data_IF_789858044893
#
_entry.id   IF_789858044893
#
_cell.length_a   1.000
_cell.length_b   1.000
_cell.length_c   1.000
_cell.angle_alpha   90.00
_cell.angle_beta   90.00
_cell.angle_gamma   90.00
#
_symmetry.space_group_name_H-M   'P 1'
#
loop_
_entity.id
_entity.type
_entity.pdbx_description
1 polymer ?
#
# COMPACT_ATOMS: atom_id res chain seq x y z
N UNK A 1 -17.69 23.69 10.11
CA UNK A 1 -16.49 24.06 10.08
C UNK A 1 -16.02 22.77 9.80
N UNK A 2 -15.68 22.48 8.34
CA UNK A 2 -15.55 21.09 8.08
C UNK A 2 -13.37 21.11 8.55
N UNK A 3 -13.65 20.35 8.99
CA UNK A 3 -12.88 19.22 10.09
C UNK A 3 -11.44 19.17 8.78
N UNK A 4 -10.44 19.46 8.85
CA UNK A 4 -9.61 19.42 7.82
C UNK A 4 -8.97 17.68 7.36
N UNK A 5 -9.73 17.34 7.44
CA UNK A 5 -9.02 16.01 7.24
C UNK A 5 -10.01 15.26 5.42
N UNK A 6 -9.19 14.61 4.81
CA UNK A 6 -9.29 13.82 3.63
C UNK A 6 -10.14 12.52 3.36
N UNK A 7 -10.69 12.90 2.31
CA UNK A 7 -11.29 11.85 1.88
C UNK A 7 -10.81 10.58 1.29
N UNK A 8 -9.64 10.89 0.50
CA UNK A 8 -8.60 9.94 0.09
C UNK A 8 -7.24 10.34 1.29
N UNK A 9 -6.87 9.51 0.98
CA UNK A 9 -5.12 9.18 1.32
C UNK A 9 -4.12 8.27 0.71
N UNK A 10 -3.46 8.22 -0.08
CA UNK A 10 -2.80 7.25 -0.62
C UNK A 10 -1.31 7.30 -0.53
N UNK A 11 -0.57 6.18 -0.27
CA UNK A 11 0.62 5.70 0.19
C UNK A 11 1.21 5.02 -0.33
N UNK A 12 2.21 4.76 -0.56
CA UNK A 12 3.24 4.39 -1.25
C UNK A 12 4.32 3.78 -0.39
N UNK A 13 4.90 3.23 0.96
CA UNK A 13 5.60 3.21 1.88
C UNK A 13 6.40 2.60 1.50
N UNK A 14 7.93 3.15 2.44
CA UNK A 14 9.18 2.31 1.92
C UNK A 14 9.35 1.51 2.43
N UNK A 15 9.35 -0.31 1.58
CA UNK A 15 8.85 -1.40 1.95
C UNK A 15 9.97 -1.96 2.83
N UNK A 16 10.65 -1.14 3.64
CA UNK A 16 11.85 -1.77 4.31
C UNK A 16 11.81 -1.17 5.84
N UNK A 17 10.88 -1.96 6.32
CA UNK A 17 10.44 -2.26 8.17
C UNK A 17 11.37 -3.34 8.44
N UNK A 18 12.46 -3.88 7.51
CA UNK A 18 13.06 -5.26 8.27
C UNK A 18 14.29 -4.89 7.23
N UNK A 19 15.04 -4.07 6.24
CA UNK A 19 16.49 -4.18 6.64
C UNK A 19 17.48 -4.19 7.73
N UNK A 20 17.44 -5.30 7.63
CA UNK A 20 18.46 -5.20 8.74
C UNK A 20 19.48 -4.00 9.39
N UNK A 21 19.62 -4.02 10.37
CA UNK A 21 20.30 -3.08 10.98
C UNK A 21 21.78 -3.24 10.61
N UNK A 22 22.50 -2.55 9.94
CA UNK A 22 23.40 -2.60 8.87
C UNK A 22 24.53 -2.18 10.22
N UNK A 23 25.40 -3.22 10.57
CA UNK A 23 26.24 -2.99 11.63
C UNK A 23 27.17 -1.75 11.16
N UNK A 24 27.20 -0.85 10.48
CA UNK A 24 27.91 0.09 10.12
C UNK A 24 27.74 1.00 10.75
N UNK A 25 27.68 1.70 11.63
CA UNK A 25 27.49 3.14 12.97
C UNK A 25 27.83 4.11 12.06
N UNK A 26 29.06 3.95 10.91
CA UNK A 26 29.45 5.14 10.68
C UNK A 26 29.04 5.96 9.51
N UNK A 27 28.04 5.26 8.55
CA UNK A 27 26.96 5.95 7.93
C UNK A 27 25.78 6.53 8.20
N UNK A 28 25.37 6.33 9.24
CA UNK A 28 23.61 6.50 9.96
C UNK A 28 23.02 7.94 10.56
N UNK A 29 24.18 9.37 10.46
CA UNK A 29 23.94 10.46 11.02
C UNK A 29 23.48 11.44 10.09
N UNK A 30 23.12 11.05 8.48
CA UNK A 30 22.27 11.97 7.63
C UNK A 30 21.16 11.75 7.62
N UNK A 31 20.64 10.22 7.98
CA UNK A 31 19.65 10.13 7.70
C UNK A 31 18.23 9.43 8.83
N UNK A 32 18.44 10.44 9.73
CA UNK A 32 17.66 10.39 11.12
C UNK A 32 16.18 11.27 10.57
N UNK A 33 15.52 10.64 9.71
CA UNK A 33 14.23 10.82 9.09
C UNK A 33 13.55 9.20 10.00
N UNK A 34 13.05 9.73 10.87
CA UNK A 34 12.55 7.94 11.32
C UNK A 34 11.56 7.52 10.73
N UNK A 35 11.85 6.34 10.08
CA UNK A 35 11.01 5.70 9.21
C UNK A 35 9.98 5.76 9.43
N UNK A 36 8.85 5.92 8.61
CA UNK A 36 7.33 5.72 8.61
C UNK A 36 6.97 4.23 9.02
N UNK A 37 7.01 3.97 9.98
CA UNK A 37 6.54 2.45 10.21
C UNK A 37 5.03 1.87 10.14
N UNK A 38 4.09 0.94 9.89
CA UNK A 38 2.73 1.01 9.49
C UNK A 38 1.53 0.93 10.92
N UNK A 39 2.36 0.81 11.95
CA UNK A 39 1.93 1.46 13.22
C UNK A 39 1.50 2.98 13.35
N UNK A 40 2.78 3.43 12.74
CA UNK A 40 2.55 5.54 12.74
C UNK A 40 1.60 5.79 11.56
N UNK A 41 1.78 5.03 10.54
CA UNK A 41 1.22 5.33 9.21
C UNK A 41 -0.29 5.02 9.60
N UNK A 42 -0.70 3.87 9.94
CA UNK A 42 -2.33 4.33 10.54
C UNK A 42 -2.67 4.85 11.61
N UNK A 43 -1.81 4.84 12.31
CA UNK A 43 -2.32 6.20 13.73
C UNK A 43 -2.46 7.63 12.89
N UNK A 44 -1.61 7.56 11.92
CA UNK A 44 -1.61 9.40 10.92
C UNK A 44 -2.97 9.24 10.13
N UNK A 45 -3.36 8.19 9.44
CA UNK A 45 -4.49 7.91 8.78
C UNK A 45 -5.76 7.98 9.95
N UNK A 46 -5.71 7.09 10.67
CA UNK A 46 -6.75 7.38 11.52
C UNK A 46 -7.59 8.41 11.88
N UNK A 47 -6.22 9.84 12.53
CA UNK A 47 -6.45 10.90 12.47
C UNK A 47 -6.68 11.69 11.80
N UNK A 48 -6.42 11.60 10.34
CA UNK A 48 -6.75 12.38 9.02
C UNK A 48 -7.67 11.93 8.21
N UNK A 49 -7.82 10.83 7.84
CA UNK A 49 -9.48 10.46 7.27
C UNK A 49 -10.42 10.79 7.59
N UNK A 50 -11.36 11.67 6.39
CA UNK A 50 -12.71 11.78 6.89
C UNK A 50 -13.71 10.03 7.31
N UNK A 51 -14.46 10.54 7.90
CA UNK A 51 -15.61 8.64 8.43
C UNK A 51 -16.10 8.31 6.91
N UNK A 52 -16.14 9.01 6.03
CA UNK A 52 -16.24 8.39 5.02
C UNK A 52 -14.94 8.05 3.70
N UNK A 53 -14.05 8.78 4.14
CA UNK A 53 -12.86 8.35 3.29
C UNK A 53 -12.16 7.33 3.33
N UNK A 54 -11.18 7.25 2.43
CA UNK A 54 -10.58 5.91 1.99
C UNK A 54 -9.17 6.02 2.07
N UNK A 55 -8.39 4.96 2.32
CA UNK A 55 -6.74 4.74 2.72
C UNK A 55 -6.37 3.79 1.62
N UNK A 56 -5.87 4.37 0.74
CA UNK A 56 -5.21 3.95 -0.54
C UNK A 56 -3.50 3.41 -0.20
N UNK A 57 -3.09 2.07 -0.12
CA UNK A 57 -1.76 1.62 0.00
C UNK A 57 -1.22 0.38 -1.10
N UNK A 58 0.46 0.68 -1.28
CA UNK A 58 0.51 -0.51 -2.17
C UNK A 58 1.48 -1.39 -1.00
N UNK A 59 1.87 -2.70 -1.20
CA UNK A 59 2.99 -3.24 0.15
C UNK A 59 3.46 -4.29 -0.68
N UNK A 60 4.53 -4.90 -0.06
CA UNK A 60 4.84 -6.31 -0.71
C UNK A 60 3.75 -7.11 0.00
N UNK A 61 3.77 -8.40 -0.75
CA UNK A 61 2.56 -9.65 0.05
C UNK A 61 3.02 -10.11 1.18
N UNK A 62 4.85 -10.09 1.45
CA UNK A 62 5.64 -10.64 2.76
C UNK A 62 4.95 -9.69 3.76
N UNK A 63 4.60 -8.31 3.68
CA UNK A 63 3.58 -7.53 5.22
C UNK A 63 2.43 -7.67 4.91
N UNK A 64 1.50 -8.28 3.83
CA UNK A 64 0.16 -8.47 3.83
C UNK A 64 -0.36 -8.88 5.28
N UNK A 65 -0.09 -10.19 6.41
CA UNK A 65 -0.67 -10.08 7.49
C UNK A 65 -0.14 -9.18 8.23
N UNK A 66 1.25 -8.88 8.28
CA UNK A 66 0.92 -7.99 9.70
C UNK A 66 0.29 -6.61 9.47
N UNK A 67 -0.16 -5.93 8.20
CA UNK A 67 -0.80 -4.85 7.60
C UNK A 67 -1.71 -5.23 8.00
N UNK A 68 -2.76 -6.56 7.63
CA UNK A 68 -3.90 -6.39 7.96
C UNK A 68 -4.26 -6.72 9.38
N UNK A 69 -3.13 -7.58 10.22
CA UNK A 69 -3.86 -6.96 11.82
C UNK A 69 -3.71 -5.76 12.05
N UNK A 70 -2.92 -4.83 11.69
CA UNK A 70 -2.85 -3.07 12.20
C UNK A 70 -4.11 -2.40 11.63
N UNK A 71 -4.64 -3.13 10.75
CA UNK A 71 -5.99 -2.35 9.62
C UNK A 71 -6.97 -2.93 10.73
N UNK A 72 -6.90 -3.91 11.51
CA UNK A 72 -8.27 -4.23 12.14
C UNK A 72 -7.93 -3.50 13.54
N UNK A 73 -7.17 -3.51 14.25
CA UNK A 73 -6.77 -2.94 15.66
C UNK A 73 -7.08 -1.37 15.57
N UNK A 74 -7.00 -0.87 14.16
CA UNK A 74 -7.45 0.41 14.27
C UNK A 74 -8.80 0.65 13.48
N UNK A 75 -10.22 -0.25 13.58
CA UNK A 75 -10.96 -0.56 12.77
C UNK A 75 -10.87 -0.15 11.74
N UNK A 76 -10.03 -0.32 11.12
CA UNK A 76 -9.98 -0.06 9.63
C UNK A 76 -10.60 -1.18 8.54
N UNK A 77 -11.22 -1.19 7.70
CA UNK A 77 -11.93 -2.25 7.33
C UNK A 77 -11.49 -2.83 5.87
N UNK A 78 -10.95 -3.49 4.92
CA UNK A 78 -10.56 -3.50 3.89
C UNK A 78 -11.75 -3.98 3.14
N UNK A 79 -11.66 -2.85 1.66
CA UNK A 79 -12.97 -2.87 0.67
C UNK A 79 -12.15 -3.50 -0.36
N UNK A 80 -11.23 -3.54 -1.10
CA UNK A 80 -10.72 -3.50 -2.26
C UNK A 80 -9.07 -4.57 -1.71
N UNK A 81 -8.57 -5.45 -2.43
CA UNK A 81 -7.56 -5.60 -2.39
C UNK A 81 -7.19 -6.06 -4.50
N UNK A 82 -6.15 -5.48 -4.42
CA UNK A 82 -5.73 -6.31 -5.61
C UNK A 82 -4.63 -6.92 -5.89
N UNK A 83 -4.03 -8.59 -6.13
CA UNK A 83 -3.14 -8.85 -5.85
C UNK A 83 -2.32 -8.45 -7.32
N UNK A 84 -0.88 -8.14 -7.55
CA UNK A 84 0.15 -7.74 -8.41
C UNK A 84 0.80 -8.89 -8.70
N UNK A 85 0.68 -9.59 -10.19
CA UNK A 85 1.72 -10.28 -10.54
C UNK A 85 2.42 -9.83 -11.34
N UNK A 86 4.10 -9.56 -11.34
CA UNK A 86 4.81 -9.65 -12.89
C UNK A 86 4.48 -10.62 -14.26
N UNK A 87 4.07 -11.42 -13.82
CA UNK A 87 4.16 -12.29 -15.11
C UNK A 87 2.51 -12.90 -14.93
N UNK A 88 1.77 -13.89 -15.41
CA UNK A 88 0.81 -14.82 -15.53
C UNK A 88 1.21 -15.81 -14.56
N UNK A 89 2.11 -16.43 -14.48
CA UNK A 89 2.97 -17.60 -13.92
C UNK A 89 3.71 -17.05 -12.33
N UNK A 90 4.23 -15.92 -12.10
CA UNK A 90 4.84 -15.72 -11.61
C UNK A 90 3.79 -15.36 -10.08
N UNK A 91 4.63 -15.51 -8.84
CA UNK A 91 3.98 -15.07 -7.71
C UNK A 91 3.28 -13.90 -7.37
N UNK A 92 2.68 -13.66 -7.01
CA UNK A 92 2.02 -11.63 -6.30
C UNK A 92 3.63 -11.22 -5.23
N UNK A 93 3.76 -10.27 -5.96
CA UNK A 93 4.88 -9.12 -5.12
C UNK A 93 4.93 -8.09 -4.01
N UNK A 94 3.49 -7.96 -4.68
CA UNK A 94 2.81 -6.43 -4.24
C UNK A 94 1.46 -6.91 -4.52
N UNK A 95 0.43 -5.91 -3.14
CA UNK A 95 -0.88 -5.88 -3.20
C UNK A 95 -0.87 -4.53 -3.30
N UNK A 96 -2.40 -4.07 -3.71
CA UNK A 96 -2.96 -2.79 -3.67
C UNK A 96 -4.14 -3.43 -2.79
N UNK A 97 -4.26 -2.25 -1.80
CA UNK A 97 -5.33 -2.53 -0.55
C UNK A 97 -5.46 -0.85 -0.34
N UNK A 98 -7.37 -1.07 -0.27
CA UNK A 98 -7.98 -0.06 -0.10
C UNK A 98 -8.96 -0.18 1.03
N UNK A 99 -8.91 0.51 2.38
CA UNK A 99 -9.53 0.58 3.33
C UNK A 99 -10.81 1.85 3.47
N UNK A 100 -11.46 1.38 4.61
CA UNK A 100 -12.52 2.32 4.59
C UNK A 100 -12.84 1.70 6.53
N UNK A 101 -13.27 3.30 7.21
CA UNK A 101 -14.06 3.18 8.72
C UNK A 101 -15.07 2.50 9.01
N UNK A 102 -16.33 2.29 7.26
CA UNK A 102 -16.94 1.75 7.47
C UNK A 102 -16.58 0.30 6.98
N UNK A 103 -17.23 -0.61 7.03
CA UNK A 103 -17.25 -2.15 7.35
C UNK A 103 -18.22 -2.09 5.67
N UNK A 104 -17.54 -3.39 4.64
CA UNK A 104 -18.10 -3.12 3.24
C UNK A 104 -17.49 -5.09 2.82
N UNK A 105 -18.38 -5.31 1.66
CA UNK A 105 -17.40 -7.18 1.21
C UNK A 105 -16.41 -6.29 0.54
N UNK A 106 -15.33 -6.47 0.47
CA UNK A 106 -14.29 -6.61 -0.04
C UNK A 106 -14.78 -7.46 -1.38
N UNK A 107 -13.81 -6.48 -2.23
CA UNK A 107 -13.28 -6.87 -3.60
C UNK A 107 -11.84 -6.96 -3.74
N UNK A 108 -11.63 -8.48 -4.15
CA UNK A 108 -10.61 -8.85 -4.91
C UNK A 108 -10.76 -9.18 -6.65
N UNK A 109 -9.75 -8.48 -6.39
CA UNK A 109 -8.82 -8.16 -8.04
C UNK A 109 -7.65 -8.82 -8.46
N UNK A 110 -7.36 -9.27 -10.13
CA UNK A 110 -5.83 -9.21 -9.86
C UNK A 110 -5.45 -8.58 -11.22
N UNK A 111 -4.35 -8.44 -11.09
CA UNK A 111 -3.26 -7.06 -12.10
C UNK A 111 -2.19 -8.20 -12.53
N UNK A 112 -2.03 -8.81 -13.75
CA UNK A 112 -1.05 -9.28 -14.26
C UNK A 112 -0.44 -7.42 -15.32
N UNK A 113 1.10 -7.84 -14.97
CA UNK A 113 1.59 -6.26 -15.43
C UNK A 113 2.21 -7.12 -16.84
N UNK A 114 3.09 -8.13 -17.08
CA UNK A 114 3.99 -8.39 -18.22
C UNK A 114 2.86 -9.33 -18.87
N UNK A 115 2.70 -10.12 -19.55
CA UNK A 115 2.59 -11.36 -20.57
C UNK A 115 3.88 -12.08 -20.93
N UNK A 116 4.84 -11.76 -20.69
CA UNK A 116 5.62 -11.79 -20.73
C UNK A 116 7.25 -10.72 -21.41
N UNK A 117 8.83 -11.06 -21.18
CA UNK A 117 9.32 -10.47 -20.84
C UNK A 117 9.21 -8.58 -21.43
N UNK A 118 9.02 -7.50 -20.68
CA UNK A 118 8.77 -6.30 -21.63
C UNK A 118 7.71 -6.26 -22.32
N UNK A 119 6.79 -7.14 -22.54
CA UNK A 119 5.43 -7.14 -23.26
C UNK A 119 4.41 -7.01 -22.28
N UNK A 120 4.23 -5.50 -22.44
CA UNK A 120 2.83 -4.90 -20.96
C UNK A 120 1.90 -5.53 -21.01
N UNK A 121 0.83 -6.26 -20.57
CA UNK A 121 -0.93 -6.11 -20.98
C UNK A 121 -1.21 -5.37 -21.08
N UNK A 122 -2.73 -5.16 -21.94
CA UNK A 122 -3.45 -4.25 -22.49
C UNK A 122 -4.15 -3.62 -21.24
N UNK A 123 -4.74 -4.19 -20.15
CA UNK A 123 -5.10 -3.73 -19.30
C UNK A 123 -4.05 -2.63 -18.31
N UNK A 124 -2.84 -3.54 -17.77
CA UNK A 124 -1.89 -2.14 -17.57
C UNK A 124 -1.31 -1.17 -18.26
N UNK A 125 -1.43 -1.36 -19.81
CA UNK A 125 -1.57 -0.15 -20.46
C UNK A 125 -2.27 1.07 -20.37
N UNK A 126 -3.29 0.49 -20.47
CA UNK A 126 -4.67 1.41 -20.43
C UNK A 126 -4.38 2.33 -18.67
N UNK A 127 -3.91 0.98 -17.61
CA UNK A 127 -4.32 1.79 -16.13
C UNK A 127 -2.77 2.95 -16.55
N UNK A 128 -1.48 2.92 -17.02
CA UNK A 128 -0.95 3.50 -16.84
C UNK A 128 -0.42 4.53 -18.19
N UNK A 129 -1.50 4.52 -18.59
CA UNK A 129 -1.33 5.35 -20.39
C UNK A 129 -0.68 6.62 -19.94
N UNK A 130 -1.89 7.20 -19.34
CA UNK A 130 -2.16 8.63 -18.59
C UNK A 130 -0.44 9.37 -18.01
N UNK A 131 0.43 8.58 -17.61
CA UNK A 131 1.20 8.82 -16.83
C UNK A 131 3.00 8.58 -17.53
N UNK A 132 2.90 7.81 -18.64
CA UNK A 132 4.27 7.35 -19.67
C UNK A 132 3.88 7.85 -20.64
N UNK A 133 2.97 9.58 -20.93
CA UNK A 133 3.55 10.38 -21.67
C UNK A 133 4.68 10.52 -23.10
#
# INVERSE_FOLDING_TARGET
>A
MENGRYDLIVCNPPYFENSLKCPDRQRTTARHTESLTYESLFDNVDRLLSETGLFAVIIPIESLSRFMFLAKKHKMFLIRQTNVYPTPTAKVKRVLLEFSKREKKTEETDLVIETSRHCYTEYYKQLTGDFYL
#
